data_IF_042761412218
#
_entry.id   IF_042761412218
#
_cell.length_a   1.000
_cell.length_b   1.000
_cell.length_c   1.000
_cell.angle_alpha   90.00
_cell.angle_beta   90.00
_cell.angle_gamma   90.00
#
_symmetry.space_group_name_H-M   'P 1'
#
loop_
_entity.id
_entity.type
_entity.pdbx_description
1 polymer ?
#
# COMPACT_ATOMS: atom_id res chain seq x y z
N UNK A 1 -56.37 -9.36 17.78
CA UNK A 1 -54.64 -9.29 17.80
C UNK A 1 -54.27 -9.09 16.53
N UNK A 2 -54.42 -8.21 16.18
CA UNK A 2 -53.51 -8.11 14.83
C UNK A 2 -52.36 -7.85 15.15
N UNK A 3 -51.17 -8.42 14.47
CA UNK A 3 -49.43 -8.22 14.26
C UNK A 3 -49.16 -7.58 13.12
N UNK A 4 -49.50 -6.17 13.10
CA UNK A 4 -49.14 -5.12 12.38
C UNK A 4 -47.72 -5.59 12.28
N UNK A 5 -46.96 -6.01 10.76
CA UNK A 5 -45.72 -5.96 9.99
C UNK A 5 -45.45 -4.94 10.18
N UNK A 6 -44.93 -3.95 10.75
CA UNK A 6 -43.86 -3.28 10.31
C UNK A 6 -42.94 -3.79 9.69
N UNK A 7 -43.32 -3.79 8.40
CA UNK A 7 -41.95 -3.80 7.15
C UNK A 7 -41.29 -2.66 6.99
N UNK A 8 -40.51 -2.77 7.89
CA UNK A 8 -38.93 -1.76 7.61
C UNK A 8 -38.11 -2.63 6.45
N UNK A 9 -38.50 -1.54 5.64
CA UNK A 9 -37.76 -2.21 4.02
C UNK A 9 -36.35 -1.47 4.60
N UNK A 10 -35.66 -2.46 4.80
CA UNK A 10 -34.34 -2.44 4.96
C UNK A 10 -33.64 -1.98 3.97
N UNK A 11 -33.25 -0.51 3.92
CA UNK A 11 -32.54 0.26 3.23
C UNK A 11 -31.08 -0.74 2.19
N UNK A 12 -31.62 -0.79 0.75
CA UNK A 12 -30.02 -1.66 0.38
C UNK A 12 -29.38 -0.59 0.19
N UNK A 13 -27.62 -0.97 0.28
CA UNK A 13 -26.74 0.00 -0.15
C UNK A 13 -26.55 -0.20 -1.32
N UNK A 14 -26.66 0.48 -2.37
CA UNK A 14 -26.39 0.77 -3.73
C UNK A 14 -24.69 1.14 -3.90
N UNK A 15 -23.75 -0.81 -4.33
CA UNK A 15 -22.65 -0.68 -4.31
C UNK A 15 -22.36 0.40 -5.58
N UNK A 16 -22.88 0.43 -6.53
CA UNK A 16 -21.76 1.23 -7.51
C UNK A 16 -22.32 2.83 -7.00
N UNK A 17 -22.75 3.62 -6.35
CA UNK A 17 -22.94 4.81 -5.94
C UNK A 17 -21.91 4.92 -4.38
N UNK A 18 -21.76 3.70 -3.68
CA UNK A 18 -20.88 3.90 -2.82
C UNK A 18 -19.39 4.04 -2.65
N UNK A 19 -19.23 5.13 -2.20
CA UNK A 19 -18.04 5.57 -3.04
C UNK A 19 -16.91 4.95 -2.09
N UNK A 20 -16.73 4.23 -0.69
CA UNK A 20 -15.99 3.18 -0.17
C UNK A 20 -15.66 1.99 -1.16
N UNK A 21 -16.66 1.75 -1.37
CA UNK A 21 -16.70 -0.05 -2.35
C UNK A 21 -15.60 0.08 -3.57
N UNK A 22 -15.94 1.30 -4.28
CA UNK A 22 -15.67 1.84 -5.67
C UNK A 22 -13.85 2.31 -5.49
N UNK A 23 -13.73 2.80 -4.32
CA UNK A 23 -12.14 2.59 -4.02
C UNK A 23 -11.61 2.16 -3.90
N UNK A 24 -12.30 1.10 -3.03
CA UNK A 24 -11.58 -0.15 -2.71
C UNK A 24 -11.52 -1.68 -4.23
N UNK A 25 -12.33 -0.97 -5.06
CA UNK A 25 -12.39 -1.77 -6.12
C UNK A 25 -11.25 -1.37 -7.01
N UNK A 26 -11.01 -0.10 -7.11
CA UNK A 26 -9.81 0.52 -7.75
C UNK A 26 -9.06 0.45 -7.44
N UNK A 27 -8.87 0.17 -6.05
CA UNK A 27 -7.57 0.04 -4.95
C UNK A 27 -6.90 -1.78 -6.00
N UNK A 28 -7.62 -2.49 -5.80
CA UNK A 28 -7.68 -3.84 -5.60
C UNK A 28 -6.97 -4.11 -7.44
N UNK A 29 -7.58 -3.65 -8.25
CA UNK A 29 -6.98 -3.60 -9.54
C UNK A 29 -5.90 -2.97 -10.14
N UNK A 30 -5.60 -1.77 -9.20
CA UNK A 30 -4.23 -0.73 -9.48
C UNK A 30 -3.01 -1.79 -8.83
N UNK A 31 -3.07 -2.60 -7.42
CA UNK A 31 -2.61 -3.30 -7.31
C UNK A 31 -2.56 -4.67 -7.74
N UNK A 32 -3.13 -5.31 -8.45
CA UNK A 32 -3.25 -6.78 -9.39
C UNK A 32 -1.64 -6.17 -10.43
N UNK A 33 -2.55 -5.37 -11.04
CA UNK A 33 -1.55 -4.06 -12.58
C UNK A 33 -0.11 -3.91 -11.95
N UNK A 34 0.38 -3.61 -11.01
CA UNK A 34 1.25 -3.64 -10.42
C UNK A 34 2.16 -4.66 -9.97
N UNK A 35 1.14 -5.50 -9.34
CA UNK A 35 1.61 -7.05 -8.90
C UNK A 35 1.86 -8.01 -9.57
N UNK A 36 1.45 -8.03 -10.97
CA UNK A 36 1.37 -8.50 -12.19
C UNK A 36 2.68 -8.19 -12.54
N UNK A 37 3.59 -6.85 -12.58
CA UNK A 37 4.75 -6.13 -13.18
C UNK A 37 5.56 -7.06 -12.21
N UNK A 38 5.50 -7.07 -10.63
CA UNK A 38 6.63 -7.20 -10.11
C UNK A 38 7.16 -8.39 -9.91
N UNK A 39 5.98 -9.77 -9.80
CA UNK A 39 6.04 -10.70 -10.05
C UNK A 39 6.30 -11.50 -11.44
N UNK A 40 5.93 -10.94 -12.49
CA UNK A 40 6.27 -11.48 -13.75
C UNK A 40 8.18 -11.04 -14.21
N UNK A 41 8.63 -10.28 -13.28
CA UNK A 41 10.11 -9.97 -13.25
C UNK A 41 10.91 -10.57 -12.09
N UNK A 42 10.75 -10.36 -10.89
CA UNK A 42 10.94 -10.31 -9.88
C UNK A 42 10.86 -11.69 -9.04
N UNK A 43 9.90 -12.26 -9.09
CA UNK A 43 9.24 -13.35 -8.38
C UNK A 43 8.62 -12.48 -7.31
N UNK A 44 8.29 -11.18 -7.09
CA UNK A 44 8.07 -10.73 -5.72
C UNK A 44 6.19 -10.27 -5.57
N UNK A 45 5.87 -10.29 -4.41
CA UNK A 45 4.79 -9.83 -3.95
C UNK A 45 4.54 -8.35 -3.85
N UNK A 46 3.00 -7.82 -3.80
CA UNK A 46 2.99 -6.24 -3.64
C UNK A 46 3.66 -6.21 -2.22
N UNK A 47 3.87 -7.27 -1.15
CA UNK A 47 4.04 -6.37 0.00
C UNK A 47 5.85 -6.43 0.01
N UNK A 48 6.03 -7.24 -0.77
CA UNK A 48 7.41 -6.88 -0.74
C UNK A 48 8.08 -5.71 -1.58
N UNK A 49 7.44 -5.50 -2.72
CA UNK A 49 7.26 -3.95 -4.02
C UNK A 49 7.47 -3.15 -2.40
N UNK A 50 6.19 -3.10 -1.78
CA UNK A 50 6.01 -1.58 -0.86
C UNK A 50 7.03 -1.48 -0.13
N UNK A 51 8.02 -2.68 0.53
CA UNK A 51 8.67 -2.57 1.85
C UNK A 51 10.03 -2.15 0.44
N UNK A 52 10.46 -2.35 -0.37
CA UNK A 52 11.44 -2.10 -1.38
C UNK A 52 11.50 -0.53 -1.35
N UNK A 53 10.54 -0.64 -2.19
CA UNK A 53 10.40 1.13 -2.81
C UNK A 53 10.11 1.91 -1.45
N UNK A 54 9.75 2.03 0.04
CA UNK A 54 9.83 2.25 0.69
C UNK A 54 11.08 2.80 1.35
N UNK A 55 11.50 1.60 1.98
CA UNK A 55 13.45 1.40 1.85
C UNK A 55 14.06 2.47 0.50
N UNK A 56 13.61 1.83 -0.32
CA UNK A 56 14.88 3.22 -1.11
C UNK A 56 14.09 4.38 -1.16
N UNK A 57 13.32 4.96 -0.38
CA UNK A 57 12.84 6.39 -0.88
C UNK A 57 13.16 6.98 0.73
N UNK A 58 13.00 6.47 1.75
CA UNK A 58 13.53 6.59 3.12
C UNK A 58 14.75 5.89 3.86
N UNK A 59 15.52 5.34 3.29
CA UNK A 59 16.15 4.91 3.66
C UNK A 59 16.02 3.57 5.20
N UNK A 60 17.05 3.14 5.82
CA UNK A 60 16.81 2.64 6.74
C UNK A 60 15.42 2.74 7.61
N UNK A 61 14.28 1.85 8.01
CA UNK A 61 13.18 2.12 8.95
C UNK A 61 13.31 0.83 10.00
N UNK A 62 12.00 1.02 10.47
CA UNK A 62 11.94 0.18 11.87
C UNK A 62 10.71 -0.46 11.50
N UNK A 63 10.46 -1.84 11.46
CA UNK A 63 8.96 -2.38 11.18
C UNK A 63 8.17 -1.62 11.12
N UNK A 64 7.60 -1.06 11.98
CA UNK A 64 6.07 -0.58 12.98
C UNK A 64 6.30 0.81 11.76
N UNK A 65 7.17 1.22 11.71
CA UNK A 65 7.26 2.47 10.45
C UNK A 65 6.99 2.34 9.21
N UNK A 66 7.85 1.17 8.77
CA UNK A 66 7.18 0.54 7.57
C UNK A 66 5.70 0.41 7.48
N UNK A 67 5.13 -0.32 8.55
CA UNK A 67 3.95 -1.19 7.96
C UNK A 67 3.04 0.79 8.23
N UNK A 68 3.62 1.51 8.94
CA UNK A 68 2.05 2.77 9.08
C UNK A 68 2.62 3.53 7.31
N UNK A 69 3.47 3.41 7.58
CA UNK A 69 4.02 3.97 5.78
C UNK A 69 3.40 3.49 4.74
N UNK A 70 3.26 2.09 4.52
CA UNK A 70 2.65 1.29 3.50
C UNK A 70 1.18 0.89 3.96
N UNK A 71 0.57 1.14 4.64
CA UNK A 71 -0.73 0.93 5.61
C UNK A 71 -0.75 -0.63 5.60
N UNK A 72 -0.11 -1.52 5.65
CA UNK A 72 0.04 -3.08 5.97
C UNK A 72 0.07 -2.74 7.71
N UNK A 73 -0.65 -4.07 7.75
CA UNK A 73 -0.71 -5.14 9.21
C UNK A 73 0.93 -5.77 9.07
N UNK A 74 1.16 -5.44 10.47
CA UNK A 74 2.35 -5.71 11.27
C UNK A 74 2.58 -7.37 10.58
N UNK A 75 1.91 -8.44 10.81
CA UNK A 75 2.06 -9.38 10.52
C UNK A 75 2.45 -9.72 8.54
N UNK A 76 1.73 -9.29 8.01
CA UNK A 76 1.79 -8.77 6.41
C UNK A 76 3.73 -8.32 6.65
N UNK A 77 3.85 -7.24 7.28
CA UNK A 77 5.16 -6.58 7.27
C UNK A 77 6.04 -7.81 7.48
N UNK A 78 5.84 -8.47 8.95
CA UNK A 78 6.99 -9.44 8.71
C UNK A 78 7.05 -10.76 8.23
N UNK A 79 6.20 -11.45 7.60
CA UNK A 79 5.86 -12.16 6.56
C UNK A 79 7.16 -11.48 5.06
N UNK A 80 6.58 -10.53 4.90
CA UNK A 80 7.69 -9.82 3.71
C UNK A 80 8.78 -9.70 3.80
N UNK A 81 9.27 -9.16 5.08
CA UNK A 81 10.52 -8.82 5.73
C UNK A 81 11.20 -9.79 5.80
N UNK A 82 10.52 -11.31 6.14
CA UNK A 82 11.36 -12.20 6.18
C UNK A 82 11.77 -12.47 4.87
N UNK A 83 11.01 -12.69 4.32
CA UNK A 83 10.70 -13.59 2.33
C UNK A 83 11.92 -12.33 1.80
N UNK A 84 11.93 -10.98 1.93
CA UNK A 84 12.85 -10.67 1.45
C UNK A 84 14.71 -10.56 2.20
N UNK A 85 14.59 -10.81 3.01
CA UNK A 85 15.59 -11.17 4.18
C UNK A 85 16.53 -12.83 3.54
N UNK A 86 15.51 -13.26 3.48
CA UNK A 86 16.00 -15.17 2.95
C UNK A 86 16.55 -14.67 1.22
N UNK A 87 15.43 -13.80 0.51
CA UNK A 87 16.31 -13.03 -0.71
C UNK A 87 17.83 -12.48 -1.14
N UNK A 88 17.98 -12.53 0.09
CA UNK A 88 19.05 -11.16 0.17
C UNK A 88 19.01 -9.40 -0.25
N UNK A 89 17.63 -9.28 -0.14
CA UNK A 89 17.10 -8.31 -0.71
C UNK A 89 17.42 -6.64 0.74
N UNK A 90 16.79 -7.21 1.65
CA UNK A 90 17.09 -6.58 2.67
C UNK A 90 17.71 -7.15 4.20
N UNK A 91 18.50 -6.18 4.59
CA UNK A 91 18.91 -6.87 5.82
C UNK A 91 17.96 -6.50 7.23
N UNK A 92 18.27 -7.23 7.98
CA UNK A 92 17.51 -7.04 9.51
C UNK A 92 18.49 -6.69 10.44
N UNK A 93 19.33 -5.54 11.32
CA UNK A 93 19.89 -5.26 11.99
C UNK A 93 19.30 -4.73 13.50
N UNK A 94 20.09 -4.53 14.59
CA UNK A 94 19.97 -3.69 15.48
C UNK A 94 19.91 -2.25 15.43
N UNK A 95 19.52 -1.02 15.96
CA UNK A 95 19.49 -0.16 15.04
C UNK A 95 20.71 0.61 16.38
N UNK A 96 21.43 1.43 15.34
CA UNK A 96 22.82 1.46 16.26
C UNK A 96 22.88 2.56 17.38
N UNK A 97 21.36 3.41 17.34
CA UNK A 97 21.29 4.19 18.48
C UNK A 97 20.68 3.75 19.54
N UNK A 98 19.19 2.80 19.42
CA UNK A 98 18.48 2.16 20.13
C UNK A 98 18.42 0.38 19.67
N UNK A 99 19.62 -0.39 20.23
CA UNK A 99 19.75 -1.60 20.01
C UNK A 99 19.15 -2.58 20.31
N UNK A 100 18.00 -1.90 21.19
CA UNK A 100 16.62 -2.76 21.20
C UNK A 100 15.43 -2.76 20.34
N UNK A 101 16.25 -2.15 19.07
CA UNK A 101 14.94 -1.72 17.94
C UNK A 101 15.80 -2.38 16.56
N UNK A 102 14.82 -3.20 15.55
CA UNK A 102 14.85 -3.75 14.55
C UNK A 102 14.90 -2.83 13.83
N UNK A 103 16.25 -2.61 12.99
CA UNK A 103 15.86 -1.80 11.59
C UNK A 103 16.12 -2.56 10.36
N UNK A 104 15.13 -2.56 9.23
CA UNK A 104 15.30 -3.06 7.92
C UNK A 104 15.95 -1.80 6.73
N UNK A 105 16.83 -2.19 6.22
CA UNK A 105 17.95 -1.59 5.07
C UNK A 105 17.88 -2.37 4.09
N UNK A 106 17.92 -1.81 2.93
CA UNK A 106 18.50 -2.83 1.41
C UNK A 106 19.51 -2.93 1.79
N UNK A 107 19.77 -4.40 1.02
CA UNK A 107 20.96 -4.69 0.91
C UNK A 107 21.31 -4.34 -0.75
N UNK A 108 22.47 -4.59 -1.26
CA UNK A 108 22.79 -4.29 -3.03
C UNK A 108 22.17 -4.72 -3.66
N UNK A 109 21.60 -5.45 -3.97
CA UNK A 109 20.69 -6.69 -4.59
C UNK A 109 19.60 -5.87 -4.64
N UNK A 110 19.11 -5.64 -3.67
CA UNK A 110 17.39 -4.73 -3.23
C UNK A 110 17.63 -3.52 -4.10
N UNK A 111 18.78 -2.72 -3.35
CA UNK A 111 19.31 -1.32 -4.53
C UNK A 111 18.90 -1.95 -5.84
N UNK A 112 19.55 -2.30 -6.31
CA UNK A 112 19.54 -3.19 -7.88
C UNK A 112 18.19 -3.33 -8.34
N UNK A 113 17.48 -4.08 -7.56
CA UNK A 113 15.88 -4.37 -8.06
C UNK A 113 15.14 -3.48 -7.55
N UNK A 114 15.57 -2.50 -6.74
CA UNK A 114 14.61 -1.02 -7.25
C UNK A 114 14.70 -0.32 -8.28
N UNK A 115 16.40 -0.14 -8.66
CA UNK A 115 16.40 0.44 -10.06
C UNK A 115 16.11 0.09 -11.13
N UNK A 116 15.50 -1.25 -11.46
CA UNK A 116 14.89 -1.84 -12.59
C UNK A 116 13.41 -1.45 -12.30
N UNK A 117 12.94 -2.11 -11.06
CA UNK A 117 11.79 -1.67 -10.93
C UNK A 117 10.84 -0.53 -10.43
N UNK A 118 11.48 0.13 -10.36
CA UNK A 118 10.77 1.51 -9.90
C UNK A 118 10.29 2.56 -11.39
N UNK A 119 11.42 2.52 -12.67
CA UNK A 119 11.04 2.87 -13.93
C UNK A 119 9.77 2.19 -14.56
N UNK A 120 9.74 0.94 -14.64
CA UNK A 120 8.85 -0.01 -14.99
C UNK A 120 7.55 0.45 -14.11
N UNK A 121 7.67 0.51 -12.72
CA UNK A 121 6.01 1.24 -11.88
C UNK A 121 5.69 2.22 -12.48
N UNK A 122 6.28 3.52 -12.77
CA UNK A 122 6.40 4.85 -13.29
C UNK A 122 5.78 4.65 -14.40
N UNK A 123 5.99 3.97 -15.52
CA UNK A 123 5.15 3.62 -16.67
C UNK A 123 4.44 3.03 -16.44
N UNK A 124 3.69 2.18 -15.49
CA UNK A 124 2.69 1.44 -15.34
C UNK A 124 1.68 2.97 -14.44
N UNK A 125 2.12 3.67 -13.92
CA UNK A 125 1.21 4.91 -13.64
C UNK A 125 0.80 5.73 -14.78
N UNK A 126 1.98 5.67 -15.55
CA UNK A 126 1.71 6.46 -16.78
C UNK A 126 0.74 6.46 -17.88
N UNK A 127 0.52 4.78 -17.96
CA UNK A 127 -0.44 4.15 -18.11
C UNK A 127 -1.91 4.05 -17.67
N UNK A 128 -1.81 4.05 -16.29
CA UNK A 128 -2.80 4.13 -15.64
C UNK A 128 -3.42 5.93 -15.49
N UNK A 129 -2.88 6.72 -15.74
CA UNK A 129 -3.16 7.68 -15.64
C UNK A 129 -3.94 8.16 -17.06
N UNK A 130 -3.62 7.82 -18.19
CA UNK A 130 -3.56 8.70 -19.60
C UNK A 130 -5.33 8.52 -20.14
N UNK A 131 -6.15 8.00 -18.84
CA UNK A 131 -7.39 8.45 -18.88
C UNK A 131 -7.81 9.90 -18.62
N UNK A 132 -6.90 10.60 -18.04
CA UNK A 132 -6.72 11.80 -17.12
C UNK A 132 -6.16 12.84 -18.10
N UNK A 133 -6.64 14.06 -17.92
CA UNK A 133 -6.11 15.33 -18.54
C UNK A 133 -5.15 15.58 -17.11
N UNK A 134 -4.32 16.95 -17.85
CA UNK A 134 -3.53 17.29 -16.71
C UNK A 134 -4.15 17.75 -15.33
N UNK A 135 -5.09 18.29 -15.85
CA UNK A 135 -6.30 19.28 -14.63
C UNK A 135 -6.58 18.34 -13.73
N UNK A 136 -6.81 16.85 -13.93
CA UNK A 136 -7.88 15.90 -13.51
C UNK A 136 -6.72 14.90 -12.62
N UNK A 137 -5.81 14.86 -13.25
CA UNK A 137 -4.37 14.15 -12.54
C UNK A 137 -4.25 15.10 -11.15
N UNK A 138 -4.24 16.32 -11.52
CA UNK A 138 -3.59 17.49 -10.52
C UNK A 138 -4.84 17.31 -9.12
N UNK A 139 -6.38 17.25 -9.64
CA UNK A 139 -7.25 17.09 -8.96
C UNK A 139 -7.10 15.70 -8.06
N UNK A 140 -7.27 14.79 -8.69
CA UNK A 140 -6.99 13.48 -8.03
C UNK A 140 -6.13 13.17 -7.30
N UNK A 141 -4.63 13.69 -7.42
CA UNK A 141 -3.59 13.99 -6.33
C UNK A 141 -3.80 14.83 -4.82
N UNK A 142 -5.15 15.89 -5.58
CA UNK A 142 -5.26 16.58 -4.22
C UNK A 142 -6.11 16.41 -2.93
N UNK A 143 -7.27 15.12 -4.03
CA UNK A 143 -8.07 14.94 -3.45
C UNK A 143 -7.73 13.79 -2.52
N UNK A 144 -6.61 12.48 -3.29
CA UNK A 144 -6.28 11.12 -2.45
C UNK A 144 -5.42 12.04 -0.84
N UNK A 145 -4.38 12.96 -1.46
CA UNK A 145 -3.90 13.40 -0.28
C UNK A 145 -4.90 13.96 1.02
N UNK A 146 -5.88 14.86 0.35
CA UNK A 146 -6.89 15.47 1.38
C UNK A 146 -7.38 14.40 2.08
N UNK A 147 -7.96 13.09 1.76
CA UNK A 147 -8.65 11.99 1.91
C UNK A 147 -8.13 10.96 3.06
N UNK A 148 -6.22 10.62 2.55
CA UNK A 148 -5.71 10.00 3.26
C UNK A 148 -5.62 10.65 5.19
N UNK A 149 -5.30 11.71 4.96
CA UNK A 149 -5.08 12.56 6.13
C UNK A 149 -6.27 12.74 7.29
N UNK A 150 -7.59 12.89 5.96
CA UNK A 150 -8.36 12.83 6.88
C UNK A 150 -9.15 10.85 7.60
N UNK A 151 -8.18 10.29 6.70
CA UNK A 151 -8.53 9.17 6.76
C UNK A 151 -7.86 8.14 8.70
N UNK A 152 -6.78 8.99 8.43
CA UNK A 152 -5.87 8.60 9.35
C UNK A 152 -6.41 9.76 10.85
N UNK A 153 -7.05 10.43 10.95
CA UNK A 153 -7.43 11.14 11.93
C UNK A 153 -9.14 10.64 12.66
N UNK A 154 -9.66 9.91 11.88
CA UNK A 154 -10.75 9.29 11.67
C UNK A 154 -10.73 8.12 12.33
N UNK A 155 -9.97 7.08 12.22
CA UNK A 155 -9.00 6.09 12.79
C UNK A 155 -8.70 5.95 13.76
N UNK A 156 -7.44 7.21 14.28
CA UNK A 156 -7.20 7.47 15.58
C UNK A 156 -8.28 7.82 16.53
N UNK A 157 -9.36 8.27 16.04
CA UNK A 157 -10.43 8.24 16.50
C UNK A 157 -12.07 6.91 17.51
N UNK A 158 -11.36 6.32 17.05
CA UNK A 158 -12.24 4.92 17.15
C UNK A 158 -11.25 3.70 18.29
N UNK A 159 -9.87 4.61 18.52
CA UNK A 159 -9.11 3.26 19.81
C UNK A 159 -9.40 4.13 21.03
#
# INVERSE_FOLDING_TARGET
MSFESENAETEKLQLDAFLPFELAVIANRVSQMIGNLIYTKFDLQVPDWRILVTLDRYGPLPPNEVADRTAMDKARVSRAQRRLSDLKLVSIADDPVDGRRKVLSLEELGVRVCRELVPSALERERQLLECLSPAEEVALRAILAKMHLHTEDVVATED
#
